data_IF_255651817524
#
_entry.id   IF_255651817524
#
_cell.length_a   1.000
_cell.length_b   1.000
_cell.length_c   1.000
_cell.angle_alpha   90.00
_cell.angle_beta   90.00
_cell.angle_gamma   90.00
#
_symmetry.space_group_name_H-M   'P 1'
#
loop_
_entity.id
_entity.type
_entity.pdbx_description
1 polymer ?
#
# COMPACT_ATOMS: atom_id res chain seq x y z
N UNK A 1 5.63 0.27 16.02
CA UNK A 1 7.05 0.73 16.24
C UNK A 1 8.04 1.18 16.69
N UNK A 2 7.23 2.22 17.92
CA UNK A 2 7.52 2.92 19.03
C UNK A 2 8.40 1.51 19.95
N UNK A 3 7.71 0.99 20.17
CA UNK A 3 8.99 -0.64 21.51
C UNK A 3 9.86 -1.35 20.40
N UNK A 4 9.59 -1.36 18.95
CA UNK A 4 10.57 -1.77 18.78
C UNK A 4 11.82 -1.10 18.08
N UNK A 5 12.02 0.63 18.37
CA UNK A 5 12.62 1.28 17.98
C UNK A 5 13.49 1.78 19.61
N UNK A 6 12.58 1.47 20.62
CA UNK A 6 13.17 1.38 21.87
C UNK A 6 13.83 0.55 22.40
N UNK A 7 13.63 -1.49 21.72
CA UNK A 7 14.37 -2.05 21.88
C UNK A 7 15.60 -2.22 21.50
N UNK A 8 15.32 -1.69 19.94
CA UNK A 8 16.95 -1.81 18.94
C UNK A 8 16.46 -0.60 17.88
N UNK A 9 17.99 -0.06 17.60
CA UNK A 9 17.81 0.82 16.62
C UNK A 9 17.99 0.22 15.35
N UNK A 10 18.68 -0.76 15.25
CA UNK A 10 19.86 -1.04 14.12
C UNK A 10 19.17 -1.82 12.76
N UNK A 11 17.19 -1.16 12.85
CA UNK A 11 16.46 -1.73 11.25
C UNK A 11 16.21 -1.00 10.37
N UNK A 12 16.72 -2.18 9.45
CA UNK A 12 17.54 -1.76 8.50
C UNK A 12 15.27 -1.61 7.35
N UNK A 13 14.73 -2.62 7.60
CA UNK A 13 13.69 -2.66 6.63
C UNK A 13 12.86 -2.85 7.51
N UNK A 14 11.39 -1.86 7.22
CA UNK A 14 10.03 -2.81 7.68
C UNK A 14 9.48 -2.71 7.23
N UNK A 15 8.40 -3.77 6.86
CA UNK A 15 7.63 -4.40 6.12
C UNK A 15 5.97 -4.30 7.21
N UNK A 16 5.49 -3.27 6.30
CA UNK A 16 3.90 -2.90 7.06
C UNK A 16 2.44 -3.87 6.31
N UNK A 17 2.33 -4.78 6.82
CA UNK A 17 0.90 -5.09 6.60
C UNK A 17 -0.21 -4.45 5.44
N UNK A 18 -0.56 -3.50 6.03
CA UNK A 18 -0.94 -2.51 5.34
C UNK A 18 -0.44 -0.63 5.65
N UNK A 19 -0.82 0.39 4.26
CA UNK A 19 -0.41 1.26 4.66
C UNK A 19 -0.90 1.70 5.88
N UNK A 20 -1.44 1.88 6.56
CA UNK A 20 -2.11 2.90 7.16
C UNK A 20 -1.61 2.10 8.74
N UNK A 21 -0.69 1.14 8.62
CA UNK A 21 0.50 0.78 9.50
C UNK A 21 1.67 1.00 9.29
N UNK A 22 1.96 1.39 8.08
CA UNK A 22 3.01 2.18 7.05
C UNK A 22 2.95 3.48 8.04
N UNK A 23 2.26 4.32 7.50
CA UNK A 23 1.85 5.93 8.02
C UNK A 23 1.94 5.60 9.49
N UNK A 24 1.71 5.17 10.31
CA UNK A 24 2.00 5.03 12.15
C UNK A 24 3.07 4.84 12.55
N UNK A 25 3.56 3.98 11.99
CA UNK A 25 5.50 3.45 11.54
C UNK A 25 5.91 4.72 11.18
N UNK A 26 6.01 5.53 9.99
CA UNK A 26 6.54 6.35 9.50
C UNK A 26 6.59 8.04 10.54
N UNK A 27 5.74 8.44 11.25
CA UNK A 27 5.54 8.64 12.16
C UNK A 27 6.32 8.55 13.64
N UNK A 28 6.28 7.18 14.15
CA UNK A 28 7.12 6.84 15.39
C UNK A 28 8.79 6.68 15.08
N UNK A 29 9.09 6.39 13.54
CA UNK A 29 10.63 6.66 13.01
C UNK A 29 10.92 7.84 13.31
N UNK A 30 9.86 9.69 12.73
CA UNK A 30 10.14 10.36 13.04
C UNK A 30 10.52 10.71 14.26
N UNK A 31 9.70 10.88 15.01
CA UNK A 31 10.01 10.66 16.64
C UNK A 31 11.01 10.12 17.10
N UNK A 32 11.55 9.37 16.98
CA UNK A 32 12.70 8.45 17.07
C UNK A 32 14.11 9.34 16.65
N UNK A 33 14.13 10.05 15.49
CA UNK A 33 15.20 11.24 15.56
C UNK A 33 15.17 10.43 14.23
N UNK A 34 14.83 9.05 13.61
CA UNK A 34 15.36 8.50 12.07
C UNK A 34 14.79 9.30 10.67
N UNK A 35 14.99 8.97 9.48
CA UNK A 35 14.60 9.54 8.35
C UNK A 35 13.72 8.28 7.66
N UNK A 36 12.51 8.07 7.78
CA UNK A 36 11.76 6.92 7.00
C UNK A 36 12.18 7.05 5.72
N UNK A 37 11.80 6.11 5.21
CA UNK A 37 12.33 5.92 3.47
C UNK A 37 13.84 5.70 3.03
N UNK A 38 15.01 6.15 4.32
CA UNK A 38 16.32 6.57 4.00
C UNK A 38 17.16 5.50 5.06
N UNK A 39 16.35 5.76 6.28
CA UNK A 39 17.85 4.94 7.07
C UNK A 39 16.68 3.62 7.44
N UNK A 40 15.11 3.69 7.15
CA UNK A 40 14.75 2.58 7.40
C UNK A 40 13.60 2.45 5.74
N UNK A 41 13.69 1.21 5.35
CA UNK A 41 13.55 0.85 4.23
C UNK A 41 12.57 0.36 4.49
N UNK A 42 10.80 1.10 3.81
CA UNK A 42 9.59 0.69 4.20
C UNK A 42 8.60 0.35 2.78
N UNK A 43 8.08 -0.67 3.27
CA UNK A 43 7.66 -0.97 2.01
C UNK A 43 6.02 -1.79 2.77
N UNK A 44 4.71 -1.57 2.12
CA UNK A 44 3.75 -1.91 2.24
C UNK A 44 2.90 -2.33 1.62
N UNK A 45 1.37 -2.36 1.83
CA UNK A 45 0.05 -3.00 0.96
C UNK A 45 -0.88 -1.98 1.08
N UNK A 46 -1.68 -1.89 0.24
CA UNK A 46 -2.96 -1.13 -0.43
C UNK A 46 -3.30 -0.32 -0.99
N UNK A 47 -1.81 0.61 -1.54
CA UNK A 47 -1.63 1.84 -2.36
C UNK A 47 -3.02 3.09 -2.20
N UNK A 48 -3.07 3.09 -0.81
CA UNK A 48 -4.23 4.04 -0.68
C UNK A 48 -3.20 5.79 -0.74
N UNK A 49 -3.89 6.59 -1.29
CA UNK A 49 -3.72 7.88 -1.47
C UNK A 49 -2.54 8.87 -0.48
N UNK A 50 -2.48 8.10 0.68
CA UNK A 50 -1.91 8.66 1.87
C UNK A 50 -0.03 8.10 1.73
N UNK A 51 -0.52 6.99 1.17
CA UNK A 51 1.08 6.38 0.79
C UNK A 51 1.62 7.21 -0.12
N UNK A 52 0.71 7.27 -1.39
CA UNK A 52 1.29 7.85 -2.52
C UNK A 52 1.64 9.22 -1.93
N UNK A 53 1.22 10.40 -1.11
CA UNK A 53 1.73 11.49 -0.66
C UNK A 53 3.06 10.95 -0.04
N UNK A 54 3.09 9.87 0.91
CA UNK A 54 4.20 9.29 1.91
C UNK A 54 5.88 9.28 0.83
N UNK A 55 5.29 8.44 -0.60
CA UNK A 55 5.99 7.95 -1.46
C UNK A 55 6.51 9.32 -2.15
N UNK A 56 5.88 10.42 -2.38
CA UNK A 56 5.98 11.37 -3.07
C UNK A 56 7.05 12.28 -2.11
N UNK A 57 7.03 12.52 -0.96
CA UNK A 57 7.61 12.90 0.31
C UNK A 57 9.11 12.14 0.22
N UNK A 58 9.42 10.87 -0.34
CA UNK A 58 10.16 10.00 0.18
C UNK A 58 10.19 9.28 1.42
N UNK A 59 9.18 9.24 2.34
CA UNK A 59 9.44 8.37 3.79
C UNK A 59 9.02 7.26 3.78
N UNK A 60 7.95 6.61 2.37
CA UNK A 60 7.51 5.21 1.93
C UNK A 60 8.25 5.39 0.46
N UNK A 61 9.04 3.32 0.66
CA UNK A 61 9.80 3.38 -0.88
C UNK A 61 8.82 2.65 -1.83
N UNK A 62 7.96 1.79 -1.04
CA UNK A 62 6.84 1.09 -2.02
C UNK A 62 5.59 0.24 -1.71
N UNK A 63 4.32 0.33 -2.21
CA UNK A 63 3.01 -0.03 -1.46
C UNK A 63 2.87 -0.78 -2.92
N UNK A 64 1.84 -1.93 -2.83
CA UNK A 64 1.66 -2.93 -3.65
C UNK A 64 0.04 -2.60 -3.88
N UNK A 65 -0.66 -2.50 -4.27
CA UNK A 65 -1.61 -1.73 -4.24
C UNK A 65 -2.83 -3.36 -3.91
N UNK A 66 -3.19 -3.30 -3.53
CA UNK A 66 -5.17 -4.13 -2.71
C UNK A 66 -6.09 -3.39 -3.40
N UNK A 67 -6.27 -3.56 -4.57
CA UNK A 67 -7.59 -2.72 -5.32
C UNK A 67 -9.08 -2.99 -4.49
N UNK A 68 -9.50 -1.77 -3.56
CA UNK A 68 -10.97 -2.56 -3.37
C UNK A 68 -11.68 -1.72 -3.86
N UNK A 69 -11.77 -1.50 -5.37
CA UNK A 69 -13.06 -0.86 -6.42
C UNK A 69 -13.42 -2.31 -6.97
N UNK A 70 -13.87 -3.36 -6.55
CA UNK A 70 -14.47 -4.36 -6.81
C UNK A 70 -15.60 -4.70 -7.43
N UNK A 71 -16.90 -3.53 -7.32
CA UNK A 71 -17.90 -3.52 -7.21
C UNK A 71 -18.25 -4.09 -8.76
N UNK A 72 -17.99 -3.43 -9.92
CA UNK A 72 -18.35 -3.79 -11.18
C UNK A 72 -18.19 -4.85 -11.54
N UNK A 73 -17.24 -5.64 -11.21
CA UNK A 73 -16.39 -7.17 -11.68
C UNK A 73 -17.14 -8.06 -10.52
N UNK A 74 -17.81 -7.52 -9.20
CA UNK A 74 -18.50 -8.57 -8.73
C UNK A 74 -19.94 -8.77 -9.33
N UNK A 75 -20.27 -7.43 -9.58
CA UNK A 75 -21.84 -7.20 -10.11
C UNK A 75 -21.73 -7.85 -11.48
N UNK A 76 -20.58 -7.88 -12.53
CA UNK A 76 -20.42 -8.60 -13.74
C UNK A 76 -20.60 -10.55 -13.56
N UNK A 77 -19.95 -10.52 -12.38
CA UNK A 77 -20.20 -12.40 -11.82
C UNK A 77 -21.57 -12.34 -11.68
N UNK A 78 -22.23 -11.76 -11.20
CA UNK A 78 -23.72 -12.11 -10.44
C UNK A 78 -24.37 -12.12 -11.98
N UNK A 79 -24.58 -11.47 -12.80
CA UNK A 79 -25.03 -11.35 -13.57
C UNK A 79 -24.55 -12.73 -14.96
N UNK A 80 -23.68 -12.88 -15.07
CA UNK A 80 -22.68 -14.07 -15.81
C UNK A 80 -23.63 -15.61 -14.86
N UNK A 81 -23.73 -15.08 -13.36
CA UNK A 81 -24.50 -16.74 -13.20
C UNK A 81 -25.69 -16.83 -13.49
N UNK A 82 -26.73 -15.31 -13.52
CA UNK A 82 -27.94 -15.23 -13.89
C UNK A 82 -27.94 -15.46 -15.29
N UNK A 83 -27.47 -15.08 -15.84
CA UNK A 83 -27.27 -16.08 -17.26
C UNK A 83 -26.91 -17.46 -18.16
N UNK A 84 -27.02 -18.07 -16.81
CA UNK A 84 -26.60 -19.52 -16.50
C UNK A 84 -25.05 -19.43 -16.81
N UNK A 85 -23.80 -18.59 -17.37
CA UNK A 85 -22.65 -18.61 -17.48
C UNK A 85 -21.72 -19.75 -16.81
N UNK A 86 -21.40 -20.11 -16.64
CA UNK A 86 -20.06 -21.02 -15.58
C UNK A 86 -18.61 -19.95 -15.37
N UNK A 87 -18.38 -19.11 -14.27
CA UNK A 87 -17.33 -18.56 -13.95
C UNK A 87 -16.08 -19.47 -13.51
N UNK A 88 -15.04 -18.67 -13.95
CA UNK A 88 -13.90 -19.53 -13.19
C UNK A 88 -13.73 -19.71 -11.95
N UNK A 89 -13.20 -20.56 -11.51
CA UNK A 89 -13.05 -20.59 -10.27
C UNK A 89 -11.95 -19.39 -9.54
N UNK A 90 -11.35 -18.28 -10.46
CA UNK A 90 -10.48 -17.49 -9.57
C UNK A 90 -10.78 -16.07 -10.96
N UNK A 91 -11.43 -15.07 -10.10
CA UNK A 91 -11.16 -13.71 -10.94
C UNK A 91 -10.54 -12.69 -10.27
N UNK A 92 -9.22 -12.87 -11.36
CA UNK A 92 -8.03 -11.61 -11.01
C UNK A 92 -8.57 -10.64 -11.09
N UNK A 93 -7.76 -9.51 -10.28
CA UNK A 93 -8.03 -8.43 -9.87
C UNK A 93 -6.10 -7.44 -11.34
N UNK A 94 -6.28 -6.70 -11.69
CA UNK A 94 -5.55 -5.95 -12.00
C UNK A 94 -5.07 -4.85 -10.93
N UNK A 95 -3.21 -5.27 -10.27
CA UNK A 95 -2.91 -4.68 -9.62
C UNK A 95 -1.85 -4.10 -9.51
N UNK A 96 -1.25 -2.69 -9.34
CA UNK A 96 0.24 -2.20 -9.97
C UNK A 96 1.30 -2.11 -8.45
N UNK A 97 2.33 -2.09 -8.69
CA UNK A 97 3.22 -2.21 -7.79
C UNK A 97 3.62 -0.57 -7.77
N UNK A 98 3.20 0.18 -7.06
CA UNK A 98 4.08 1.57 -7.05
C UNK A 98 5.15 1.93 -5.78
N UNK A 99 6.30 2.58 -6.55
CA UNK A 99 7.59 3.16 -5.50
C UNK A 99 7.26 5.03 -5.80
N UNK A 100 8.86 5.31 -5.10
CA UNK A 100 8.81 6.68 -5.41
C UNK A 100 9.42 7.04 -6.96
N UNK A 101 9.82 5.84 -8.06
CA UNK A 101 9.97 6.53 -9.23
C UNK A 101 8.58 6.99 -9.65
N UNK A 102 7.29 5.97 -9.67
CA UNK A 102 6.07 6.21 -10.26
C UNK A 102 4.95 7.10 -9.82
N UNK A 103 4.55 7.08 -8.29
CA UNK A 103 4.00 7.59 -6.95
C UNK A 103 3.36 9.03 -7.62
N UNK A 104 4.75 9.79 -7.90
CA UNK A 104 3.72 11.15 -8.34
C UNK A 104 3.41 11.35 -9.33
N UNK A 105 3.15 10.20 -10.85
CA UNK A 105 2.81 10.32 -11.80
C UNK A 105 0.74 9.89 -11.50
N UNK A 106 0.98 8.47 -10.74
CA UNK A 106 0.04 8.08 -10.25
C UNK A 106 -0.63 8.90 -8.94
N UNK A 107 -0.99 9.42 -8.24
CA UNK A 107 -1.22 10.10 -6.92
C UNK A 107 -2.65 11.31 -7.92
N UNK A 108 -2.37 11.31 -8.49
CA UNK A 108 -3.40 12.68 -8.68
C UNK A 108 -4.96 11.60 -9.42
N UNK A 109 -4.39 10.11 -9.87
CA UNK A 109 -5.71 9.09 -10.34
C UNK A 109 -5.91 8.55 -9.52
N UNK A 110 -5.89 8.00 -7.85
CA UNK A 110 -5.79 7.55 -6.71
C UNK A 110 -7.31 7.76 -6.20
N UNK A 111 -7.88 6.98 -6.39
CA UNK A 111 -9.69 7.08 -5.43
C UNK A 111 -9.92 6.42 -4.37
N UNK A 112 -9.06 6.22 -3.55
CA UNK A 112 -9.26 5.78 -2.30
C UNK A 112 -8.10 5.72 -1.17
#
# INVERSE_FOLDING_TARGET
MEAFLKADKNIDVLYAHNDQMALGAIQAIKEAGLKPGKDIIIVSIDAVKGAFEAMVKGELNASIECNPLLGPQALQAVHDLADGKKLPERIWTIEGVFDQTNAAAALPTRQY
#
